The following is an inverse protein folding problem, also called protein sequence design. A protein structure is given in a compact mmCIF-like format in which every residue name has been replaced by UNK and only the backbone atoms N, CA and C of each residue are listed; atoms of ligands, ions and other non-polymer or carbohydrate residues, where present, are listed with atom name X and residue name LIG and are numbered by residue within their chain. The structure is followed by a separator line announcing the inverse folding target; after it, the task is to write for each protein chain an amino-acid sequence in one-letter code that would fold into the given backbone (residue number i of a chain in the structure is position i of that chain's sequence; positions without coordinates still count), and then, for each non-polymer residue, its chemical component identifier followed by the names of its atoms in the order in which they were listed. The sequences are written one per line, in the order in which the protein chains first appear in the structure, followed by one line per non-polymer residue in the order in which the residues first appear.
data_IF_563716011437
#
_entry.id   IF_563716011437
#
_cell.length_a   1.000
_cell.length_b   1.000
_cell.length_c   1.000
_cell.angle_alpha   90.00
_cell.angle_beta   90.00
_cell.angle_gamma   90.00
#
_symmetry.space_group_name_H-M   'P 1'
#
loop_
_entity.id
_entity.type
_entity.pdbx_description
1 polymer ?
#
# COMPACT_ATOMS: atom_id res chain seq x y z
N UNK A 1 19.92 7.91 2.12
CA UNK A 1 19.42 6.72 2.72
C UNK A 1 20.01 5.56 2.04
N UNK A 2 20.34 4.50 2.52
CA UNK A 2 21.19 3.50 1.75
C UNK A 2 19.78 2.84 1.76
N UNK A 3 19.81 1.85 0.71
CA UNK A 3 18.63 1.17 0.07
C UNK A 3 18.85 -0.29 0.56
N UNK A 4 19.50 -0.66 1.81
CA UNK A 4 19.53 -1.36 2.64
C UNK A 4 18.70 -1.21 4.12
N UNK A 5 18.43 0.11 3.85
CA UNK A 5 17.73 0.49 5.34
C UNK A 5 16.02 0.54 4.72
N UNK A 6 15.79 0.75 3.53
CA UNK A 6 14.59 1.14 3.30
C UNK A 6 13.43 -0.39 3.35
N UNK A 7 14.28 -1.19 2.69
CA UNK A 7 13.86 -2.79 2.61
C UNK A 7 13.54 -3.14 3.77
N UNK A 8 14.93 -3.14 4.49
CA UNK A 8 14.75 -3.44 5.90
C UNK A 8 13.71 -3.17 7.02
N UNK A 9 13.41 -1.64 6.56
CA UNK A 9 11.46 -0.91 6.99
C UNK A 9 10.46 -1.96 6.42
N UNK A 10 11.09 -1.55 5.40
CA UNK A 10 9.34 -2.61 4.86
C UNK A 10 8.99 -4.10 5.23
N UNK A 11 10.68 -4.83 5.50
CA UNK A 11 9.93 -6.16 5.98
C UNK A 11 9.62 -6.09 7.71
N UNK A 12 10.15 -5.36 7.93
CA UNK A 12 9.74 -5.05 9.55
C UNK A 12 8.33 -4.24 9.97
N UNK A 13 7.83 -3.61 8.85
CA UNK A 13 6.45 -3.15 8.96
C UNK A 13 5.30 -4.33 8.61
N UNK A 14 6.05 -5.17 7.13
CA UNK A 14 5.01 -6.79 6.60
C UNK A 14 4.97 -7.52 7.86
N UNK A 15 6.47 -7.49 8.91
CA UNK A 15 6.38 -8.49 10.01
C UNK A 15 5.36 -8.35 11.33
N UNK A 16 4.97 -6.86 11.47
CA UNK A 16 4.00 -6.16 12.07
C UNK A 16 3.00 -6.48 12.17
N UNK A 17 2.59 -5.73 10.63
CA UNK A 17 1.50 -6.30 9.92
C UNK A 17 1.01 -7.33 10.13
N UNK A 18 1.16 -8.56 9.81
CA UNK A 18 1.16 -9.81 10.05
C UNK A 18 0.90 -10.21 11.60
N UNK A 19 1.68 -9.64 12.53
CA UNK A 19 1.80 -10.30 14.12
C UNK A 19 0.40 -8.91 14.65
N UNK A 20 0.43 -8.11 13.88
CA UNK A 20 -0.73 -7.54 14.65
C UNK A 20 -2.08 -7.61 13.76
N UNK A 21 -2.20 -8.24 12.79
CA UNK A 21 -3.35 -9.08 11.85
C UNK A 21 -4.08 -10.68 13.24
N UNK A 22 -2.84 -11.25 13.57
CA UNK A 22 -2.95 -12.55 14.55
C UNK A 22 -2.92 -11.90 15.98
N UNK A 23 -2.53 -10.87 16.12
CA UNK A 23 -3.10 -10.38 17.30
C UNK A 23 -4.82 -9.98 17.46
N UNK A 24 -5.65 -9.34 16.36
CA UNK A 24 -6.46 -9.11 16.51
C UNK A 24 -6.95 -9.98 16.20
N UNK A 25 -6.77 -10.81 15.77
CA UNK A 25 -7.85 -12.61 15.52
C UNK A 25 -7.93 -13.32 16.76
N UNK A 26 -6.92 -13.29 17.79
CA UNK A 26 -6.76 -13.72 18.69
C UNK A 26 -7.14 -12.79 19.60
N UNK A 27 -7.16 -11.58 19.91
CA UNK A 27 -7.58 -10.61 21.10
C UNK A 27 -8.62 -11.57 22.32
N UNK A 28 -9.37 -12.06 21.73
CA UNK A 28 -10.31 -12.46 22.80
C UNK A 28 -10.05 -14.10 23.95
N UNK A 29 -9.13 -14.69 22.88
CA UNK A 29 -8.20 -15.96 23.16
C UNK A 29 -7.47 -15.52 24.63
N UNK A 30 -7.70 -16.04 25.67
CA UNK A 30 -6.71 -15.75 27.05
C UNK A 30 -5.39 -16.89 26.88
N UNK A 31 -5.80 -17.76 26.14
CA UNK A 31 -4.45 -18.84 26.27
C UNK A 31 -3.90 -18.96 24.94
N UNK A 32 -3.58 -18.05 23.96
CA UNK A 32 -2.67 -17.82 23.06
C UNK A 32 -1.75 -17.66 23.77
N UNK A 33 0.10 -18.45 23.40
CA UNK A 33 1.35 -17.83 23.27
C UNK A 33 1.75 -17.53 22.04
N UNK A 34 2.70 -16.51 22.33
CA UNK A 34 3.08 -15.99 21.22
C UNK A 34 4.55 -17.13 20.29
N UNK A 35 4.27 -18.38 20.78
CA UNK A 35 5.61 -19.19 19.81
C UNK A 35 4.42 -19.98 18.89
N UNK A 36 2.61 -19.66 19.38
CA UNK A 36 1.85 -20.53 18.38
C UNK A 36 1.28 -19.25 17.13
N UNK A 37 1.55 -17.84 17.85
CA UNK A 37 1.29 -17.01 16.45
C UNK A 37 2.41 -17.65 15.79
N UNK A 38 4.00 -17.04 16.24
CA UNK A 38 4.71 -17.24 15.14
C UNK A 38 4.70 -18.52 14.42
N UNK A 39 4.55 -19.39 14.93
CA UNK A 39 4.45 -20.81 14.02
C UNK A 39 3.19 -20.53 12.60
N UNK A 40 2.33 -20.16 12.98
CA UNK A 40 0.87 -19.80 12.15
C UNK A 40 1.90 -18.71 11.26
N UNK A 41 2.72 -17.54 11.43
CA UNK A 41 3.12 -16.69 10.48
C UNK A 41 3.88 -17.52 9.56
N UNK A 42 4.86 -18.61 9.91
CA UNK A 42 5.93 -19.26 8.95
C UNK A 42 5.10 -20.39 8.25
N UNK A 43 3.30 -20.82 8.63
CA UNK A 43 3.04 -22.10 8.03
C UNK A 43 2.04 -21.28 6.39
N UNK A 44 1.23 -20.46 6.92
CA UNK A 44 0.29 -20.16 6.08
C UNK A 44 0.45 -18.93 5.23
N UNK A 45 0.34 -19.44 3.85
CA UNK A 45 0.34 -18.22 2.41
C UNK A 45 -0.49 -17.50 2.35
N UNK A 46 -2.12 -17.66 2.95
CA UNK A 46 -3.26 -17.00 2.46
C UNK A 46 -4.18 -16.17 3.16
N UNK A 47 -4.04 -16.21 4.53
CA UNK A 47 -4.51 -15.55 5.56
C UNK A 47 -3.94 -14.48 5.82
N UNK A 48 -4.98 -13.30 5.16
CA UNK A 48 -4.44 -11.87 5.65
C UNK A 48 -5.38 -11.22 5.89
N UNK A 49 -5.95 -10.63 7.03
CA UNK A 49 -7.08 -9.61 7.41
C UNK A 49 -6.57 -8.82 7.80
N UNK A 50 -6.26 -7.62 7.10
CA UNK A 50 -5.91 -6.15 7.40
C UNK A 50 -7.11 -5.19 8.04
N UNK A 51 -7.15 -4.82 8.83
CA UNK A 51 -8.08 -3.53 9.18
C UNK A 51 -7.90 -2.36 8.84
N UNK A 52 -8.52 -1.59 8.96
CA UNK A 52 -8.45 -0.56 7.68
C UNK A 52 -7.18 0.49 8.23
N UNK A 53 -6.77 0.17 9.98
CA UNK A 53 -5.47 1.21 10.13
C UNK A 53 -4.60 0.31 9.83
N UNK A 54 -4.28 -1.22 9.73
CA UNK A 54 -3.28 -1.52 9.12
C UNK A 54 -2.76 -1.34 7.68
N UNK A 55 -3.77 -0.92 6.79
CA UNK A 55 -3.87 -0.56 5.53
C UNK A 55 -2.97 0.67 5.26
N UNK A 56 -3.75 2.00 6.15
CA UNK A 56 -3.25 2.98 5.93
C UNK A 56 -1.81 3.04 6.76
N UNK A 57 -1.39 2.62 7.82
CA UNK A 57 0.47 2.39 8.24
C UNK A 57 1.19 1.70 6.84
N UNK A 58 0.44 0.65 6.30
CA UNK A 58 1.01 0.27 5.19
C UNK A 58 1.44 1.49 3.79
N UNK A 59 0.09 1.58 3.25
CA UNK A 59 0.47 2.97 2.84
C UNK A 59 1.24 4.27 3.28
N UNK A 60 1.10 4.52 4.56
CA UNK A 60 2.44 5.56 4.91
C UNK A 60 3.84 5.00 5.07
N UNK A 61 3.59 3.77 5.44
CA UNK A 61 5.07 3.08 5.58
C UNK A 61 5.89 3.15 4.20
N UNK A 62 5.23 2.96 2.83
CA UNK A 62 5.49 2.19 1.83
C UNK A 62 5.43 4.22 0.67
N UNK A 63 4.42 5.00 0.99
CA UNK A 63 4.38 6.06 0.00
C UNK A 63 4.72 7.31 1.14
N UNK A 64 4.50 7.42 2.32
CA UNK A 64 4.54 8.69 2.87
C UNK A 64 6.17 8.53 3.28
N UNK A 65 6.25 7.72 3.99
CA UNK A 65 8.16 8.24 4.88
C UNK A 65 9.34 7.84 3.57
N UNK A 66 9.34 7.37 2.79
CA UNK A 66 10.12 7.40 1.76
C UNK A 66 10.91 8.84 1.32
N UNK A 67 11.89 9.08 1.30
CA UNK A 67 12.55 10.59 1.13
C UNK A 67 11.99 10.96 -0.50
N UNK A 68 12.52 12.03 -0.96
CA UNK A 68 12.15 12.42 -1.80
C UNK A 68 12.68 11.92 -3.05
N UNK A 69 13.48 11.81 -3.06
CA UNK A 69 14.72 11.35 -3.93
C UNK A 69 14.28 9.71 -4.67
N UNK A 70 13.85 9.01 -3.29
CA UNK A 70 13.01 7.70 -4.04
C UNK A 70 11.46 8.10 -5.02
N UNK A 71 10.92 8.58 -4.90
CA UNK A 71 10.15 9.29 -6.52
C UNK A 71 10.77 9.58 -7.52
N UNK A 72 12.32 9.74 -7.59
CA UNK A 72 13.11 10.00 -8.93
C UNK A 72 13.05 8.37 -9.42
N UNK A 73 13.05 7.38 -8.93
CA UNK A 73 14.07 5.99 -9.36
C UNK A 73 12.01 5.24 -9.87
N UNK A 74 10.87 6.19 -9.02
CA UNK A 74 9.50 5.17 -9.90
C UNK A 74 9.30 5.59 -10.67
N UNK A 75 9.09 3.99 -11.78
CA UNK A 75 8.95 4.11 -13.24
C UNK A 75 7.75 5.24 -13.50
N UNK A 76 7.63 5.75 -14.82
CA UNK A 76 6.88 6.80 -15.35
C UNK A 76 6.16 6.08 -16.58
N UNK A 77 5.38 4.56 -15.97
CA UNK A 77 4.61 3.48 -16.28
C UNK A 77 2.92 4.31 -16.45
N UNK A 78 2.14 4.34 -17.52
CA UNK A 78 0.81 4.35 -17.55
C UNK A 78 -0.04 3.74 -16.48
N UNK A 79 -1.07 3.98 -16.04
CA UNK A 79 -1.54 3.03 -14.75
C UNK A 79 -2.75 2.25 -15.80
N UNK A 80 -2.76 2.49 -17.52
CA UNK A 80 -3.40 1.62 -18.34
C UNK A 80 -2.73 -0.01 -18.78
N UNK A 81 -1.08 0.56 -18.65
CA UNK A 81 -0.21 -0.70 -18.76
C UNK A 81 0.36 -1.70 -17.22
N UNK A 82 -0.79 -1.64 -16.37
CA UNK A 82 -0.18 -2.06 -14.65
C UNK A 82 -1.04 -3.35 -15.24
N UNK A 83 -0.17 -4.41 -14.66
CA UNK A 83 -1.03 -5.72 -14.40
C UNK A 83 -1.97 -6.04 -13.76
N UNK A 84 -2.94 -6.63 -13.94
CA UNK A 84 -4.59 -6.44 -12.91
C UNK A 84 -3.83 -7.26 -11.63
N UNK A 85 -2.70 -7.45 -11.10
CA UNK A 85 -2.53 -7.96 -10.26
C UNK A 85 -2.40 -6.33 -9.05
N UNK A 86 -2.01 -5.36 -9.90
CA UNK A 86 -1.89 -4.07 -9.35
C UNK A 86 -3.57 -3.89 -8.29
N UNK A 87 -4.08 -4.45 -8.76
CA UNK A 87 -5.58 -4.00 -7.78
C UNK A 87 -6.01 -2.45 -8.14
N UNK A 88 -5.69 -2.09 -9.25
CA UNK A 88 -5.99 -0.68 -9.90
C UNK A 88 -6.88 -0.82 -10.98
N UNK A 89 -7.34 -1.79 -11.44
CA UNK A 89 -8.16 -1.88 -12.94
C UNK A 89 -9.55 -0.49 -12.63
N UNK A 90 -10.16 -0.51 -12.36
CA UNK A 90 -11.23 0.53 -12.32
C UNK A 90 -10.68 1.96 -12.11
N UNK A 91 -9.33 2.20 -11.19
CA UNK A 91 -9.00 3.64 -11.52
C UNK A 91 -7.81 3.79 -12.79
N UNK A 92 -7.20 2.53 -13.04
CA UNK A 92 -6.56 2.33 -14.73
C UNK A 92 -7.62 2.89 -15.66
N UNK A 93 -9.09 2.28 -15.33
CA UNK A 93 -10.16 2.97 -16.68
C UNK A 93 -10.33 4.28 -16.50
N UNK A 94 -10.36 5.00 -15.54
CA UNK A 94 -10.48 6.23 -15.04
C UNK A 94 -9.44 7.36 -15.53
N UNK A 95 -8.20 6.95 -15.05
CA UNK A 95 -7.20 7.49 -15.16
C UNK A 95 -6.18 6.47 -15.98
N UNK A 96 -6.19 6.19 -16.77
CA UNK A 96 -5.46 5.80 -18.04
C UNK A 96 -4.43 6.09 -18.34
N UNK A 97 -4.43 7.30 -19.09
CA UNK A 97 -3.18 7.95 -19.15
C UNK A 97 -1.84 8.73 -18.04
N UNK A 98 -2.80 8.50 -16.64
CA UNK A 98 -2.03 8.60 -15.64
C UNK A 98 -0.68 8.08 -15.50
N UNK A 99 0.08 8.96 -15.02
CA UNK A 99 1.85 7.84 -14.60
C UNK A 99 2.02 7.47 -13.33
N UNK A 100 1.86 6.23 -13.00
CA UNK A 100 2.16 5.47 -11.29
C UNK A 100 2.86 6.52 -10.71
N UNK A 101 3.84 7.25 -10.87
CA UNK A 101 4.81 7.98 -10.07
C UNK A 101 3.99 9.12 -9.55
N UNK A 102 3.09 9.66 -10.86
CA UNK A 102 1.94 10.80 -10.50
C UNK A 102 0.73 10.65 -9.47
N UNK A 103 0.26 9.26 -9.88
CA UNK A 103 -1.08 8.31 -9.20
C UNK A 103 -0.21 8.39 -7.34
N UNK A 104 0.77 7.97 -7.20
CA UNK A 104 1.33 7.49 -6.29
C UNK A 104 1.99 9.31 -5.41
N UNK A 105 2.18 9.95 -6.09
CA UNK A 105 2.10 11.32 -5.27
C UNK A 105 0.92 11.77 -4.98
N UNK A 106 -0.18 11.66 -5.35
CA UNK A 106 -1.22 12.20 -5.32
C UNK A 106 -2.14 11.31 -4.13
N UNK A 107 -1.63 10.12 -3.91
CA UNK A 107 -2.05 8.68 -2.71
C UNK A 107 -1.12 9.48 -1.63
N UNK A 108 0.10 9.45 -1.65
CA UNK A 108 0.96 10.47 -0.64
C UNK A 108 0.45 11.40 -0.12
N UNK A 109 0.06 12.41 -1.19
CA UNK A 109 -0.69 13.79 -0.43
C UNK A 109 -2.28 13.45 0.32
N UNK A 110 -2.64 12.70 0.01
CA UNK A 110 -4.42 12.24 0.56
C UNK A 110 -3.88 11.89 1.44
N UNK A 111 -2.83 11.04 1.97
CA UNK A 111 -2.34 10.30 3.42
C UNK A 111 -1.69 11.43 4.68
N UNK A 112 -1.03 11.64 3.51
CA UNK A 112 -0.07 12.93 4.48
C UNK A 112 -0.91 14.11 5.25
N UNK A 113 -1.80 14.28 4.13
CA UNK A 113 -2.97 15.59 4.59
C UNK A 113 -4.05 15.43 5.58
N UNK A 114 -4.37 13.84 5.59
CA UNK A 114 -5.40 13.23 6.72
C UNK A 114 -6.65 13.34 5.48
N UNK A 115 -6.44 13.47 4.14
CA UNK A 115 -7.52 13.37 3.23
C UNK A 115 -8.20 11.82 2.82
N UNK A 116 -8.32 11.44 3.79
CA UNK A 116 -9.11 9.60 3.41
C UNK A 116 -10.10 9.48 4.33
N UNK A 117 -11.23 9.53 3.40
CA UNK A 117 -12.43 8.34 4.11
C UNK A 117 -12.91 7.28 3.63
N UNK A 118 -13.16 6.27 4.83
CA UNK A 118 -13.39 5.93 4.93
C UNK A 118 -14.71 5.28 4.75
N UNK A 119 -15.67 4.48 4.25
CA UNK A 119 -16.67 4.02 3.83
C UNK A 119 -16.63 2.73 3.82
N UNK A 120 -17.37 1.88 4.90
CA UNK A 120 -17.24 0.20 5.14
C UNK A 120 -16.38 -0.70 4.64
N UNK A 121 -16.49 -1.13 3.48
CA UNK A 121 -14.78 -1.74 2.86
C UNK A 121 -13.95 -0.80 1.44
N UNK A 122 -14.64 0.47 1.84
CA UNK A 122 -13.96 1.46 0.34
C UNK A 122 -13.17 2.82 0.77
N UNK A 123 -11.89 2.76 0.69
CA UNK A 123 -10.95 4.15 0.82
C UNK A 123 -11.31 4.78 -0.32
N UNK A 124 -11.48 6.06 0.08
CA UNK A 124 -11.55 7.03 -0.64
C UNK A 124 -10.84 8.40 -0.49
N UNK A 125 -9.74 8.44 -1.73
CA UNK A 125 -8.77 9.10 -0.99
C UNK A 125 -8.93 10.47 -1.77
N UNK A 126 -8.59 11.40 -0.99
CA UNK A 126 -9.00 12.56 -2.01
C UNK A 126 -7.55 13.76 -2.20
N UNK A 127 -6.89 14.36 -3.07
CA UNK A 127 -6.02 15.24 -2.85
C UNK A 127 -6.54 16.78 -3.32
N UNK A 128 -6.37 17.63 -3.20
CA UNK A 128 -6.59 18.96 -3.16
C UNK A 128 -5.85 19.27 -4.41
N UNK A 129 -6.38 20.17 -5.46
CA UNK A 129 -5.67 21.48 -6.44
C UNK A 129 -5.24 22.08 -5.59
N UNK A 130 -3.99 22.98 -5.33
CA UNK A 130 -3.16 23.67 -4.54
C UNK A 130 -3.39 24.93 -4.90
N UNK A 131 -3.87 25.35 -6.61
CA UNK A 131 -4.23 26.73 -6.54
C UNK A 131 -5.73 26.71 -6.67
N UNK A 132 -6.64 26.18 -6.57
CA UNK A 132 -8.22 26.06 -6.31
C UNK A 132 -8.70 25.22 -5.08
N UNK A 133 -7.72 25.18 -4.14
CA UNK A 133 -8.01 24.33 -2.81
C UNK A 133 -9.21 23.35 -3.06
N UNK A 134 -9.69 23.11 -4.36
CA UNK A 134 -10.72 22.14 -4.70
C UNK A 134 -10.32 20.92 -4.84
N UNK A 135 -11.14 19.71 -4.52
CA UNK A 135 -10.38 18.16 -4.44
C UNK A 135 -10.72 17.78 -6.48
N UNK A 136 -9.41 17.79 -6.75
CA UNK A 136 -9.25 17.34 -8.42
C UNK A 136 -9.10 15.96 -8.35
N UNK A 137 -8.22 15.67 -7.42
CA UNK A 137 -8.46 13.54 -7.28
C UNK A 137 -8.80 12.84 -6.73
N UNK A 138 -9.89 12.27 -6.73
CA UNK A 138 -10.60 11.33 -6.31
C UNK A 138 -10.51 9.71 -6.70
N UNK A 139 -10.54 9.01 -5.89
CA UNK A 139 -10.09 7.37 -5.91
C UNK A 139 -10.24 6.66 -4.72
N UNK A 140 -11.34 5.77 -5.25
CA UNK A 140 -11.99 4.69 -4.33
C UNK A 140 -11.73 3.59 -4.68
N UNK A 141 -10.83 3.00 -3.56
CA UNK A 141 -10.25 1.57 -3.83
C UNK A 141 -11.36 0.57 -2.43
N UNK A 142 -12.21 -0.25 -3.20
CA UNK A 142 -12.03 -1.13 -2.52
C UNK A 142 -10.90 -2.08 -1.51
N UNK A 143 -11.23 -2.59 -0.30
CA UNK A 143 -10.53 -3.31 0.33
C UNK A 143 -9.59 -4.29 -0.64
N UNK A 144 -10.20 -5.17 -1.15
CA UNK A 144 -9.29 -6.27 -1.79
C UNK A 144 -8.41 -5.16 -2.97
N UNK A 145 -8.69 -3.97 -3.34
CA UNK A 145 -8.30 -3.38 -4.58
C UNK A 145 -6.81 -3.09 -4.01
N UNK A 146 -7.53 -2.37 -2.62
CA UNK A 146 -6.42 -1.41 -1.77
C UNK A 146 -5.15 -2.72 -1.27
N UNK A 147 -5.82 -3.91 -1.17
CA UNK A 147 -4.65 -4.63 -0.43
C UNK A 147 -4.02 -5.36 -1.96
N UNK A 148 -4.78 -5.67 -2.42
CA UNK A 148 -3.83 -6.08 -3.80
C UNK A 148 -2.72 -4.97 -4.11
N UNK A 149 -2.93 -3.41 -4.37
CA UNK A 149 -2.17 -2.61 -4.97
C UNK A 149 -1.39 -2.45 -3.61
N UNK A 150 -1.04 -2.22 -2.62
CA UNK A 150 -0.29 -2.73 -1.53
C UNK A 150 0.25 -3.85 -1.66
N UNK A 151 0.02 -4.67 -2.05
CA UNK A 151 1.10 -5.96 -1.77
C UNK A 151 2.25 -5.69 -3.29
N UNK A 152 1.67 -5.29 -3.85
CA UNK A 152 1.99 -5.12 -5.54
C UNK A 152 3.12 -4.59 -5.19
N UNK A 153 2.48 -3.18 -4.82
CA UNK A 153 3.50 -1.73 -4.58
C UNK A 153 4.58 -2.18 -3.46
N UNK A 154 4.38 -2.79 -2.35
CA UNK A 154 5.72 -3.85 -1.42
C UNK A 154 6.49 -4.54 -2.16
N UNK A 155 5.94 -5.46 -3.26
CA UNK A 155 6.59 -6.12 -4.22
C UNK A 155 7.50 -5.38 -4.72
N UNK A 156 7.15 -3.76 -5.82
CA UNK A 156 7.84 -3.14 -6.43
C UNK A 156 8.91 -2.74 -5.87
N UNK A 157 8.61 -2.18 -4.44
CA UNK A 157 9.58 -1.19 -3.55
C UNK A 157 10.86 -2.36 -3.48
N UNK A 158 10.41 -3.86 -3.01
CA UNK A 158 11.35 -4.72 -2.91
C UNK A 158 12.33 -5.04 -3.93
N UNK A 159 11.84 -5.17 -5.11
CA UNK A 159 12.27 -5.55 -6.00
C UNK A 159 12.77 -4.90 -7.26
N UNK A 160 12.81 -3.45 -6.84
CA UNK A 160 13.00 -2.06 -7.55
C UNK A 160 14.58 -2.13 -7.52
N UNK A 161 15.46 -2.11 -8.21
CA UNK A 161 16.46 -1.64 -9.48
C UNK A 161 17.03 -1.80 -10.54
N UNK A 162 16.57 -3.05 -11.04
CA UNK A 162 16.80 -3.63 -12.32
C UNK A 162 15.80 -4.41 -12.98
N UNK A 163 16.01 -3.95 -14.14
CA UNK A 163 14.64 -4.41 -15.27
C UNK A 163 14.17 -5.66 -14.71
N UNK A 164 12.66 -5.85 -14.82
CA UNK A 164 12.02 -7.04 -14.92
C UNK A 164 11.03 -7.50 -16.21
N UNK A 165 11.52 -7.29 -16.98
CA UNK A 165 10.88 -8.42 -18.29
C UNK A 165 10.26 -9.70 -17.59
N UNK A 166 8.87 -9.44 -18.10
CA UNK A 166 8.45 -10.84 -17.30
C UNK A 166 7.91 -11.19 -15.87
N UNK A 167 6.49 -10.34 -15.69
CA UNK A 167 5.66 -11.58 -14.72
C UNK A 167 4.57 -11.42 -14.97
#
# INVERSE_FOLDING_TARGET
MKKENVTSMIAVVRMANNLLGLIDQHKNNKDIKLSEILEKINKDEHHYFWNQYQMLTSLTAFIVIPKETFWNDVSDIELSKLSERWGLRNVSSKYADMKLKFFLRKIRNSISHGNIEIDKTVFIFKDKNPDTSKYDFIVNLTYDELSKFVQAFARYIMTSDIELQNL
#
